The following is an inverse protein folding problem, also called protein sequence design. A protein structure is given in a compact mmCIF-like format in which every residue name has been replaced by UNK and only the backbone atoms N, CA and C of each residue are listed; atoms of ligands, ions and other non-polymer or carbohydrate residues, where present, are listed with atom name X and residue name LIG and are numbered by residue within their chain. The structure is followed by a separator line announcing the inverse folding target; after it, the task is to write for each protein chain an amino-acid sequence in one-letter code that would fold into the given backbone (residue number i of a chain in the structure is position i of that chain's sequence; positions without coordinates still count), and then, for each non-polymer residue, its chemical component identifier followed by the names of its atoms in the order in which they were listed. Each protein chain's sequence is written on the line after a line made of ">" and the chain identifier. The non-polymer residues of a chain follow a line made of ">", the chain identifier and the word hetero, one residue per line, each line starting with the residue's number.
data_IF_695549760575
#
_entry.id   IF_695549760575
#
_cell.length_a   1.000
_cell.length_b   1.000
_cell.length_c   1.000
_cell.angle_alpha   90.00
_cell.angle_beta   90.00
_cell.angle_gamma   90.00
#
_symmetry.space_group_name_H-M   'P 1'
#
loop_
_entity.id
_entity.type
_entity.pdbx_description
1 polymer ?
#
# COMPACT_ATOMS: atom_id res chain seq x y z
N UNK A 1 2.68 -32.71 -14.40
CA UNK A 1 3.26 -31.32 -14.69
C UNK A 1 3.77 -30.91 -13.76
N UNK A 2 4.73 -30.39 -14.07
CA UNK A 2 5.97 -29.80 -12.85
C UNK A 2 5.28 -28.30 -12.68
N UNK A 3 5.89 -27.88 -11.46
CA UNK A 3 5.15 -25.92 -11.18
C UNK A 3 6.37 -25.48 -11.95
N UNK A 4 5.72 -24.86 -12.58
CA UNK A 4 6.65 -23.00 -13.55
C UNK A 4 5.69 -22.11 -13.34
N UNK A 5 6.01 -21.06 -14.36
CA UNK A 5 5.37 -19.92 -13.91
C UNK A 5 3.97 -20.14 -15.26
N UNK A 6 4.22 -21.59 -15.97
CA UNK A 6 2.88 -21.35 -16.81
C UNK A 6 2.04 -22.96 -16.38
N UNK A 7 2.49 -23.72 -15.09
CA UNK A 7 1.63 -24.26 -14.71
C UNK A 7 0.99 -24.02 -13.45
N UNK A 8 1.79 -22.89 -12.72
CA UNK A 8 1.45 -22.39 -11.22
C UNK A 8 -0.09 -21.90 -11.63
N UNK A 9 -1.03 -22.61 -10.58
CA UNK A 9 -2.22 -22.39 -10.10
C UNK A 9 -2.32 -20.89 -10.06
N UNK A 10 -2.05 -20.30 -9.21
CA UNK A 10 -1.99 -18.62 -8.78
C UNK A 10 -1.07 -17.61 -9.90
N UNK A 11 -2.22 -16.75 -10.16
CA UNK A 11 -1.50 -15.74 -11.10
C UNK A 11 -0.56 -14.65 -10.49
N UNK A 12 -0.09 -14.76 -9.59
CA UNK A 12 1.08 -14.10 -8.68
C UNK A 12 2.36 -14.66 -8.74
N UNK A 13 2.08 -16.24 -8.66
CA UNK A 13 3.49 -16.70 -8.85
C UNK A 13 3.62 -17.56 -10.56
N UNK A 14 3.00 -17.15 -11.45
CA UNK A 14 2.44 -17.48 -12.53
C UNK A 14 2.43 -16.65 -13.57
N UNK A 15 1.52 -16.18 -14.34
CA UNK A 15 1.72 -15.07 -14.92
C UNK A 15 2.20 -13.95 -14.90
N UNK A 16 2.02 -13.55 -13.16
CA UNK A 16 3.08 -12.22 -12.76
C UNK A 16 4.15 -12.49 -11.93
N UNK A 17 4.86 -13.33 -11.88
CA UNK A 17 5.44 -13.99 -11.22
C UNK A 17 6.83 -13.02 -11.02
N UNK A 18 7.07 -12.63 -12.34
CA UNK A 18 8.61 -11.66 -12.43
C UNK A 18 8.21 -10.42 -11.85
N UNK A 19 6.89 -9.93 -11.55
CA UNK A 19 6.49 -8.28 -11.34
C UNK A 19 6.61 -8.41 -9.19
N UNK A 20 6.63 -9.55 -9.12
CA UNK A 20 6.58 -9.75 -7.54
C UNK A 20 7.74 -10.54 -6.91
N UNK A 21 8.43 -10.65 -7.94
CA UNK A 21 9.69 -11.39 -7.42
C UNK A 21 10.39 -10.81 -6.41
N UNK A 22 10.16 -9.45 -5.98
CA UNK A 22 10.82 -8.92 -4.82
C UNK A 22 10.47 -9.08 -3.38
N UNK A 23 9.12 -10.05 -3.64
CA UNK A 23 8.42 -10.58 -2.45
C UNK A 23 8.52 -11.64 -1.93
N UNK A 24 9.32 -12.90 -3.07
CA UNK A 24 9.99 -13.97 -3.06
C UNK A 24 11.12 -14.20 -1.65
N UNK A 25 11.62 -13.42 -1.29
CA UNK A 25 13.01 -14.02 -0.11
C UNK A 25 11.98 -13.40 1.41
N UNK A 26 10.61 -12.67 0.85
CA UNK A 26 9.63 -12.01 2.41
C UNK A 26 9.03 -12.85 2.55
N UNK A 27 8.00 -13.61 1.53
CA UNK A 27 6.83 -14.04 1.81
C UNK A 27 6.21 -15.28 1.35
N UNK A 28 7.60 -15.68 0.55
CA UNK A 28 7.69 -17.37 0.56
C UNK A 28 7.85 -18.30 1.84
N UNK A 29 7.44 -19.73 1.22
CA UNK A 29 7.88 -20.89 2.45
C UNK A 29 9.41 -20.58 3.14
N UNK A 30 10.10 -20.15 1.88
CA UNK A 30 12.11 -20.10 2.34
C UNK A 30 12.18 -18.59 3.29
N UNK A 31 11.17 -17.84 2.66
CA UNK A 31 11.03 -16.76 3.28
C UNK A 31 11.01 -16.63 5.01
N UNK A 32 10.16 -17.28 5.52
CA UNK A 32 9.63 -17.21 6.57
C UNK A 32 10.55 -18.70 7.04
N UNK A 33 11.04 -19.82 6.40
CA UNK A 33 11.94 -20.27 7.48
C UNK A 33 13.45 -19.38 7.70
N UNK A 34 13.93 -18.43 6.55
CA UNK A 34 14.61 -17.47 7.04
C UNK A 34 14.71 -16.19 8.33
N UNK A 35 13.32 -16.14 8.45
CA UNK A 35 13.26 -14.94 9.47
C UNK A 35 12.98 -16.15 10.49
N UNK A 36 12.13 -17.40 10.61
CA UNK A 36 12.63 -18.18 11.76
C UNK A 36 13.82 -18.63 12.55
N UNK A 37 14.66 -18.86 11.57
CA UNK A 37 16.65 -18.97 11.73
C UNK A 37 17.15 -17.57 12.20
N UNK A 38 16.92 -16.62 11.67
CA UNK A 38 16.89 -15.32 12.31
C UNK A 38 16.79 -14.95 13.90
N UNK A 39 14.98 -15.51 13.67
CA UNK A 39 14.93 -15.50 14.89
C UNK A 39 15.68 -15.96 16.57
N UNK A 40 15.48 -17.56 15.88
CA UNK A 40 16.06 -18.75 16.38
C UNK A 40 17.98 -17.83 16.67
N UNK A 41 18.17 -18.08 16.31
CA UNK A 41 19.77 -17.29 16.24
C UNK A 41 19.89 -16.13 17.46
N UNK A 42 19.07 -15.01 16.89
CA UNK A 42 19.31 -13.89 17.56
C UNK A 42 18.77 -14.14 19.18
N UNK A 43 17.56 -14.92 19.33
CA UNK A 43 17.24 -15.34 20.61
C UNK A 43 18.73 -16.26 21.36
N UNK A 44 19.06 -17.37 21.00
CA UNK A 44 20.75 -17.55 21.33
C UNK A 44 21.43 -16.99 21.69
N UNK A 45 22.16 -15.72 20.96
CA UNK A 45 22.90 -14.97 20.90
C UNK A 45 22.68 -14.19 22.51
N UNK A 46 21.10 -13.66 22.76
CA UNK A 46 20.69 -12.93 23.57
C UNK A 46 21.19 -13.97 25.08
N UNK A 47 20.22 -15.23 24.71
CA UNK A 47 20.52 -16.20 26.01
C UNK A 47 22.61 -15.76 26.46
N UNK A 48 22.99 -16.04 25.57
CA UNK A 48 24.46 -15.97 25.82
C UNK A 48 25.39 -14.76 26.42
N UNK A 49 24.60 -13.25 25.93
CA UNK A 49 25.08 -12.35 26.53
C UNK A 49 24.51 -11.76 27.81
N UNK A 50 23.87 -12.73 28.44
CA UNK A 50 23.10 -12.65 29.74
C UNK A 50 24.07 -13.19 30.50
N UNK A 51 24.47 -12.40 31.97
CA UNK A 51 24.92 -13.14 32.67
C UNK A 51 24.44 -13.50 33.70
N UNK A 52 23.24 -13.57 33.90
CA UNK A 52 22.58 -14.47 34.89
C UNK A 52 22.42 -15.71 34.21
N UNK A 53 22.36 -16.24 33.33
CA UNK A 53 21.68 -17.67 32.44
C UNK A 53 23.65 -18.35 31.77
N UNK A 54 24.37 -18.33 33.44
CA UNK A 54 25.46 -19.22 33.60
C UNK A 54 25.57 -19.84 32.61
N UNK A 55 24.65 -21.15 32.15
CA UNK A 55 24.73 -22.29 31.25
C UNK A 55 24.88 -22.02 29.81
N UNK A 56 24.72 -20.54 29.79
CA UNK A 56 25.17 -20.51 28.36
C UNK A 56 26.17 -19.36 28.14
N UNK A 57 27.35 -19.57 28.18
CA UNK A 57 28.74 -18.72 28.43
C UNK A 57 28.45 -17.24 27.35
N UNK A 58 29.46 -16.11 27.30
CA UNK A 58 29.06 -15.14 26.54
C UNK A 58 29.95 -16.05 25.43
N UNK A 59 29.60 -15.59 24.18
CA UNK A 59 29.69 -16.23 23.12
C UNK A 59 31.06 -14.89 22.64
N UNK A 60 32.68 -15.46 22.00
CA UNK A 60 33.40 -14.56 21.80
C UNK A 60 32.97 -14.17 19.84
N UNK A 61 33.60 -13.72 19.76
CA UNK A 61 33.96 -12.72 18.34
C UNK A 61 33.37 -13.83 17.01
N UNK A 62 34.09 -14.90 16.99
CA UNK A 62 34.61 -15.85 16.29
C UNK A 62 32.99 -16.75 16.12
N UNK A 63 32.69 -17.19 17.36
CA UNK A 63 31.13 -18.06 17.50
C UNK A 63 29.57 -16.97 17.04
N UNK A 64 30.20 -15.71 17.23
CA UNK A 64 28.65 -14.52 16.66
C UNK A 64 28.96 -14.77 15.49
N UNK A 65 30.17 -14.62 15.05
CA UNK A 65 30.67 -14.55 13.48
C UNK A 65 30.07 -15.51 12.84
N UNK A 66 30.06 -16.75 13.12
CA UNK A 66 29.32 -18.41 12.84
C UNK A 66 28.01 -17.76 12.45
N UNK A 67 27.46 -17.29 13.77
CA UNK A 67 25.70 -17.64 13.67
C UNK A 67 25.02 -16.61 12.65
N UNK A 68 25.71 -15.33 12.73
CA UNK A 68 25.50 -14.69 11.86
C UNK A 68 25.58 -15.03 10.78
N UNK A 69 26.52 -15.70 10.00
CA UNK A 69 26.84 -16.11 8.30
C UNK A 69 25.58 -17.70 8.34
N UNK A 70 25.26 -18.00 9.50
CA UNK A 70 23.61 -19.01 9.57
C UNK A 70 22.75 -18.04 8.87
N UNK A 71 22.67 -16.61 9.34
CA UNK A 71 21.11 -15.75 9.03
C UNK A 71 21.85 -15.15 7.72
N UNK A 72 22.97 -14.79 7.34
CA UNK A 72 23.37 -14.02 6.02
C UNK A 72 23.82 -14.86 5.06
N UNK A 73 23.78 -15.86 5.13
CA UNK A 73 24.07 -16.91 4.18
C UNK A 73 22.98 -18.16 3.77
N UNK A 74 21.83 -17.98 4.56
CA UNK A 74 20.97 -19.02 4.15
C UNK A 74 20.11 -18.93 3.21
N UNK A 75 20.25 -20.02 2.72
CA UNK A 75 20.30 -20.51 1.04
C UNK A 75 18.81 -21.41 0.92
N UNK A 76 18.53 -21.63 -0.12
CA UNK A 76 17.38 -22.46 -0.53
C UNK A 76 17.62 -24.23 -0.51
N UNK A 77 19.03 -24.21 -0.27
CA UNK A 77 19.26 -25.78 0.10
C UNK A 77 19.29 -25.91 1.67
N UNK A 78 19.71 -24.57 2.46
CA UNK A 78 18.80 -24.76 4.13
C UNK A 78 17.56 -24.83 4.28
N UNK A 79 17.05 -24.09 3.19
CA UNK A 79 15.48 -24.26 3.74
C UNK A 79 14.58 -26.07 3.25
N UNK A 80 15.02 -25.85 2.07
CA UNK A 80 14.63 -27.54 1.90
C UNK A 80 15.32 -28.18 2.72
N UNK A 81 16.63 -28.37 3.13
CA UNK A 81 16.96 -29.29 4.68
C UNK A 81 15.71 -29.37 5.53
N UNK A 82 15.34 -27.94 5.86
CA UNK A 82 14.23 -27.78 7.34
C UNK A 82 13.29 -28.53 6.48
N UNK A 83 12.62 -28.60 4.99
CA UNK A 83 12.03 -29.13 4.62
C UNK A 83 11.53 -30.96 4.84
N UNK A 84 12.99 -31.19 4.40
CA UNK A 84 12.91 -32.87 4.70
C UNK A 84 13.08 -33.23 6.39
N UNK A 85 13.63 -32.43 7.09
CA UNK A 85 13.42 -32.64 8.61
C UNK A 85 12.64 -32.62 8.89
N UNK A 86 11.09 -31.67 8.78
CA UNK A 86 9.86 -31.29 8.89
C UNK A 86 9.24 -32.38 8.29
N UNK A 87 9.27 -33.10 7.18
CA UNK A 87 9.03 -34.11 6.14
C UNK A 87 8.59 -35.64 7.70
N UNK A 88 9.67 -35.61 8.54
CA UNK A 88 9.44 -36.76 9.44
C UNK A 88 9.47 -35.96 10.81
N UNK A 89 9.40 -35.64 10.99
CA UNK A 89 9.08 -34.54 12.65
C UNK A 89 7.26 -34.20 12.49
N UNK A 90 6.74 -33.75 11.59
CA UNK A 90 5.36 -33.05 11.20
C UNK A 90 5.45 -31.64 11.70
N UNK A 91 6.64 -31.21 12.47
CA UNK A 91 6.67 -29.99 12.92
C UNK A 91 7.43 -29.18 12.36
N UNK A 92 6.97 -27.27 11.82
CA UNK A 92 7.93 -26.95 11.27
C UNK A 92 8.76 -25.86 11.93
N UNK A 93 8.70 -25.66 13.04
CA UNK A 93 9.30 -24.54 14.21
C UNK A 93 10.28 -25.83 14.67
N UNK A 94 9.65 -27.39 14.99
CA UNK A 94 10.59 -27.85 15.54
C UNK A 94 11.84 -28.31 14.44
N UNK A 95 11.63 -28.06 13.23
CA UNK A 95 12.86 -28.38 12.30
C UNK A 95 13.27 -27.65 12.07
N UNK A 96 13.28 -26.22 12.19
CA UNK A 96 14.55 -25.19 12.61
C UNK A 96 14.92 -25.62 13.39
N UNK A 97 14.65 -25.77 14.28
CA UNK A 97 15.35 -26.01 15.65
C UNK A 97 16.50 -27.28 15.33
N UNK A 98 16.40 -28.06 14.85
CA UNK A 98 16.99 -29.58 14.63
C UNK A 98 17.74 -28.91 14.10
N UNK A 99 17.44 -28.18 12.85
CA UNK A 99 18.65 -27.50 11.42
C UNK A 99 19.45 -26.51 12.27
N UNK A 100 19.03 -26.31 12.94
CA UNK A 100 20.12 -25.26 13.91
C UNK A 100 21.24 -26.14 14.47
N UNK A 101 20.63 -26.91 15.20
CA UNK A 101 21.48 -27.53 15.77
C UNK A 101 22.42 -28.87 15.50
N UNK A 102 21.96 -28.97 13.41
CA UNK A 102 22.63 -29.40 13.17
C UNK A 102 24.04 -28.68 12.57
N UNK A 103 24.00 -27.10 12.63
CA UNK A 103 24.32 -26.40 12.05
C UNK A 103 25.64 -26.21 12.75
N UNK A 104 25.08 -26.09 14.04
CA UNK A 104 26.34 -25.67 15.64
C UNK A 104 27.14 -26.98 15.78
N UNK A 105 26.86 -28.17 14.99
CA UNK A 105 27.00 -29.34 16.01
C UNK A 105 28.76 -29.63 16.24
N UNK A 106 29.60 -28.98 14.72
CA UNK A 106 30.78 -28.77 14.74
C UNK A 106 31.49 -28.06 15.37
N UNK A 107 30.80 -26.64 15.98
CA UNK A 107 31.22 -25.65 16.54
C UNK A 107 31.22 -25.62 18.19
N UNK A 108 32.64 -26.59 18.96
CA UNK A 108 32.12 -26.86 20.86
C UNK A 108 31.86 -25.59 21.37
N UNK A 109 32.02 -24.72 20.77
CA UNK A 109 31.25 -23.85 21.77
C UNK A 109 30.04 -23.33 21.87
N UNK A 110 28.87 -23.84 20.87
CA UNK A 110 27.79 -23.22 20.10
C UNK A 110 27.81 -25.02 20.68
N UNK A 111 28.17 -26.28 20.09
CA UNK A 111 27.35 -27.87 20.61
C UNK A 111 27.28 -27.57 22.22
N UNK A 112 27.79 -27.05 22.72
CA UNK A 112 27.75 -26.87 24.33
C UNK A 112 26.38 -26.69 24.72
N UNK A 113 26.13 -25.78 24.21
CA UNK A 113 24.94 -24.97 24.27
C UNK A 113 23.60 -25.01 23.69
N UNK A 114 23.88 -26.49 22.61
CA UNK A 114 22.60 -26.25 21.53
C UNK A 114 21.10 -26.72 22.19
N UNK A 115 21.02 -26.89 23.38
CA UNK A 115 20.02 -27.46 23.68
C UNK A 115 19.17 -25.96 24.54
N UNK A 116 19.37 -24.98 24.09
CA UNK A 116 19.23 -23.33 24.59
C UNK A 116 18.61 -22.75 23.30
N UNK A 117 18.98 -23.43 22.16
CA UNK A 117 18.03 -23.60 20.71
C UNK A 117 16.73 -23.35 21.31
N UNK A 118 15.75 -22.67 20.97
CA UNK A 118 14.07 -22.67 21.40
C UNK A 118 14.29 -22.39 22.67
N UNK A 119 15.02 -22.07 23.56
CA UNK A 119 15.21 -22.23 25.28
C UNK A 119 13.78 -21.28 25.64
N UNK A 120 12.83 -21.74 26.03
CA UNK A 120 11.49 -21.39 27.06
C UNK A 120 10.34 -20.72 25.64
N UNK A 121 11.13 -21.32 24.83
CA UNK A 121 9.93 -20.35 23.17
C UNK A 121 8.60 -21.43 23.31
N UNK A 122 7.94 -21.04 22.98
CA UNK A 122 6.65 -21.29 21.64
C UNK A 122 6.66 -20.85 20.79
N UNK A 123 6.79 -22.51 19.75
CA UNK A 123 6.18 -21.83 18.20
C UNK A 123 5.77 -20.27 17.89
N UNK A 124 5.21 -19.82 18.24
CA UNK A 124 4.22 -18.44 18.13
C UNK A 124 5.53 -17.54 18.89
N UNK A 125 5.97 -17.58 19.53
CA UNK A 125 7.20 -16.47 20.02
C UNK A 125 8.28 -16.69 18.62
N UNK A 126 8.23 -17.65 17.74
CA UNK A 126 9.47 -17.81 16.72
C UNK A 126 8.11 -17.30 15.58
N UNK A 127 7.77 -17.26 15.39
CA UNK A 127 6.32 -17.28 14.10
C UNK A 127 6.20 -15.72 14.04
N UNK A 128 5.55 -14.56 15.54
CA UNK A 128 5.03 -13.96 15.35
C UNK A 128 6.39 -12.72 14.93
N UNK A 129 7.07 -13.10 15.33
CA UNK A 129 8.35 -12.53 14.96
C UNK A 129 8.70 -12.23 13.72
N UNK A 130 8.77 -13.43 13.46
CA UNK A 130 9.20 -13.62 11.80
C UNK A 130 8.29 -13.03 11.23
N UNK A 131 7.09 -13.33 11.03
CA UNK A 131 5.97 -12.25 10.52
C UNK A 131 6.05 -10.70 10.34
N UNK A 132 6.38 -10.43 11.74
CA UNK A 132 6.71 -9.37 12.25
C UNK A 132 7.83 -8.71 11.27
N UNK A 133 8.83 -9.47 11.04
CA UNK A 133 9.87 -8.76 10.34
C UNK A 133 9.88 -8.77 8.89
N UNK A 134 9.28 -9.83 8.66
CA UNK A 134 8.39 -10.08 6.85
C UNK A 134 7.72 -8.94 6.88
N UNK A 135 6.57 -8.36 7.43
CA UNK A 135 5.76 -7.02 6.95
C UNK A 135 6.30 -6.08 7.19
N UNK A 136 7.29 -5.76 8.35
CA UNK A 136 8.27 -4.38 8.49
C UNK A 136 9.45 -4.91 6.92
N UNK A 137 10.05 -5.81 6.43
CA UNK A 137 10.64 -5.67 5.67
C UNK A 137 9.70 -5.22 4.18
N UNK A 138 8.74 -5.88 4.13
CA UNK A 138 7.80 -5.73 3.44
C UNK A 138 7.43 -4.40 2.83
N UNK A 139 6.72 -3.47 3.55
CA UNK A 139 6.82 -2.07 4.51
C UNK A 139 7.72 -1.15 3.93
N UNK A 140 9.01 -1.34 4.32
CA UNK A 140 10.34 -0.60 4.52
C UNK A 140 10.57 -0.53 3.03
N UNK A 141 10.99 -1.64 2.42
CA UNK A 141 11.92 -2.01 1.40
C UNK A 141 11.14 -1.99 -0.34
N UNK A 142 9.67 -2.55 0.30
CA UNK A 142 8.79 -2.86 -1.31
C UNK A 142 7.41 -1.51 -1.25
N UNK A 143 6.78 -1.44 -0.19
CA UNK A 143 5.25 -0.74 0.16
C UNK A 143 5.38 0.62 0.06
N UNK A 144 6.52 1.39 0.47
CA UNK A 144 6.80 2.80 0.70
C UNK A 144 7.61 3.26 -0.12
N UNK A 145 8.78 2.31 -0.91
CA UNK A 145 9.59 3.05 -1.75
C UNK A 145 8.27 2.83 -3.20
N UNK A 146 7.26 2.32 -3.26
CA UNK A 146 6.29 2.16 -4.52
C UNK A 146 5.29 3.03 -4.76
N UNK A 147 4.93 3.55 -3.27
CA UNK A 147 3.65 4.43 -3.41
C UNK A 147 4.31 5.69 -2.94
N UNK A 148 5.55 6.05 -2.70
CA UNK A 148 6.32 7.67 -2.94
C UNK A 148 6.57 7.30 -4.76
N UNK A 149 6.57 6.59 -5.32
CA UNK A 149 6.93 6.42 -6.83
C UNK A 149 5.62 6.97 -7.58
N UNK A 150 4.61 6.44 -7.07
CA UNK A 150 3.26 6.83 -7.80
C UNK A 150 2.70 7.83 -7.12
N UNK A 151 3.08 8.60 -5.83
CA UNK A 151 2.64 9.97 -4.93
C UNK A 151 3.83 10.76 -6.29
N UNK A 152 4.86 10.43 -5.93
CA UNK A 152 5.84 11.53 -7.07
C UNK A 152 4.74 11.87 -8.39
N UNK A 153 4.99 10.70 -8.95
CA UNK A 153 4.80 10.81 -10.12
C UNK A 153 3.23 11.83 -10.39
N UNK A 154 2.49 11.29 -9.67
CA UNK A 154 0.73 12.26 -9.61
C UNK A 154 0.58 13.49 -9.43
N UNK A 155 2.08 13.65 -8.51
CA UNK A 155 2.27 15.28 -7.94
C UNK A 155 3.00 15.67 -9.08
N UNK A 156 3.81 15.37 -9.53
CA UNK A 156 4.50 15.99 -10.99
C UNK A 156 3.91 15.95 -12.31
N UNK A 157 2.73 15.19 -12.67
CA UNK A 157 1.46 15.67 -13.50
C UNK A 157 0.62 16.67 -13.02
N UNK A 158 0.35 16.62 -11.76
CA UNK A 158 -0.67 17.66 -10.97
C UNK A 158 0.30 19.49 -11.42
N UNK A 159 1.70 19.51 -11.40
CA UNK A 159 2.07 20.76 -11.78
C UNK A 159 2.51 20.89 -12.81
N UNK A 160 2.39 19.64 -13.84
CA UNK A 160 3.06 19.78 -15.24
C UNK A 160 1.24 20.33 -15.58
N UNK A 161 -0.04 19.89 -15.52
CA UNK A 161 -0.84 20.66 -16.13
C UNK A 161 -2.15 21.23 -14.93
N UNK A 162 -1.63 22.55 -14.04
CA UNK A 162 -1.96 23.11 -13.06
C UNK A 162 -2.55 23.87 -13.42
N UNK A 163 -2.43 24.66 -14.89
CA UNK A 163 -2.96 25.90 -15.64
C UNK A 163 -3.62 25.04 -16.67
N UNK A 164 -4.11 23.90 -16.63
CA UNK A 164 -5.01 23.37 -17.88
C UNK A 164 -6.16 23.24 -17.48
N UNK A 165 -7.56 23.67 -17.55
CA UNK A 165 -8.51 24.16 -17.07
C UNK A 165 -9.09 22.94 -17.61
N UNK A 166 -10.43 22.68 -16.98
CA UNK A 166 -11.01 21.12 -17.25
C UNK A 166 -12.37 21.19 -16.70
N UNK A 167 -13.66 20.87 -17.67
CA UNK A 167 -14.92 21.48 -17.26
C UNK A 167 -14.94 19.95 -16.91
N UNK A 168 -15.64 20.41 -15.40
CA UNK A 168 -15.91 19.02 -14.24
C UNK A 168 -17.14 18.43 -14.61
N UNK A 169 -16.83 17.33 -13.99
CA UNK A 169 -18.65 16.61 -14.01
C UNK A 169 -19.45 16.32 -12.61
N UNK A 170 -20.01 16.74 -12.55
CA UNK A 170 -20.93 16.08 -10.82
C UNK A 170 -22.48 15.33 -11.73
N UNK A 171 -22.46 14.13 -10.96
CA UNK A 171 -23.57 13.63 -11.75
C UNK A 171 -23.47 13.08 -12.81
N UNK A 172 -22.52 13.26 -13.69
CA UNK A 172 -21.79 13.17 -15.15
C UNK A 172 -22.52 14.45 -15.89
N UNK A 173 -22.68 15.44 -15.51
CA UNK A 173 -23.39 16.48 -16.21
C UNK A 173 -21.99 17.93 -16.33
N UNK A 174 -22.13 18.30 -17.07
CA UNK A 174 -21.14 19.61 -17.48
C UNK A 174 -21.21 20.81 -16.37
N UNK A 175 -20.59 20.73 -15.01
CA UNK A 175 -20.52 21.51 -14.43
C UNK A 175 -19.47 22.33 -13.87
N UNK A 176 -18.83 23.21 -12.62
CA UNK A 176 -18.24 24.18 -12.40
C UNK A 176 -16.71 23.52 -13.12
N UNK A 177 -15.93 24.77 -13.76
CA UNK A 177 -14.48 24.01 -14.12
C UNK A 177 -13.30 24.26 -13.05
N UNK A 178 -12.38 23.18 -13.56
CA UNK A 178 -11.34 23.25 -12.09
C UNK A 178 -10.50 22.55 -13.55
N UNK A 179 -9.01 22.47 -12.82
CA UNK A 179 -7.93 22.49 -13.64
C UNK A 179 -7.95 20.58 -13.66
N UNK A 180 -7.00 19.95 -14.43
CA UNK A 180 -6.27 19.06 -14.80
C UNK A 180 -5.32 18.39 -13.72
N UNK A 181 -4.48 19.69 -13.41
CA UNK A 181 -3.50 19.70 -12.29
C UNK A 181 -4.19 19.22 -10.65
N UNK A 182 -5.69 20.41 -10.05
CA UNK A 182 -6.03 20.13 -9.10
C UNK A 182 -6.77 18.87 -9.04
N UNK A 183 -6.97 18.31 -9.66
CA UNK A 183 -7.80 16.83 -10.08
C UNK A 183 -6.71 15.60 -9.44
N UNK A 184 -5.61 15.80 -10.53
CA UNK A 184 -4.08 15.04 -9.47
C UNK A 184 -4.08 15.29 -8.30
N UNK A 185 -3.83 16.79 -8.13
CA UNK A 185 -3.66 17.47 -6.84
C UNK A 185 -4.23 16.35 -5.90
N UNK A 186 -5.42 16.46 -5.63
CA UNK A 186 -6.31 15.72 -4.72
C UNK A 186 -6.09 14.24 -4.35
N UNK A 187 -5.55 13.30 -5.78
CA UNK A 187 -5.40 12.08 -5.34
C UNK A 187 -4.07 12.08 -4.63
N UNK A 188 -3.41 12.53 -5.30
CA UNK A 188 -1.75 12.59 -4.55
C UNK A 188 -1.57 13.03 -3.04
N UNK A 189 -2.66 13.92 -2.84
CA UNK A 189 -2.75 14.45 -1.21
C UNK A 189 -3.77 13.08 -0.39
N UNK A 190 -4.70 12.44 -1.63
CA UNK A 190 -5.27 11.40 -0.33
C UNK A 190 -3.89 10.23 0.03
N UNK A 191 -3.25 9.87 -0.90
CA UNK A 191 -2.83 8.94 -1.45
C UNK A 191 -1.15 9.64 -0.11
N UNK A 192 -0.60 10.95 -0.37
CA UNK A 192 0.42 10.81 0.72
C UNK A 192 -0.23 10.39 2.15
N UNK A 193 -1.75 10.85 2.65
CA UNK A 193 -1.98 10.64 3.98
C UNK A 193 -1.87 9.58 4.42
N UNK A 194 -1.78 8.20 3.15
CA UNK A 194 -1.92 7.14 3.86
C UNK A 194 -0.36 6.47 3.81
N UNK A 195 0.48 6.81 3.45
CA UNK A 195 1.94 6.96 3.04
C UNK A 195 2.07 7.32 4.59
N UNK A 196 1.86 8.54 5.53
CA UNK A 196 2.14 8.89 6.62
C UNK A 196 1.99 7.92 7.91
N UNK A 197 0.55 7.30 7.07
CA UNK A 197 -0.27 6.53 8.52
C UNK A 197 0.57 4.92 8.11
N UNK A 198 0.90 4.61 6.96
CA UNK A 198 1.61 3.23 7.03
C UNK A 198 3.46 3.12 7.52
N UNK A 199 3.78 4.58 6.95
CA UNK A 199 5.10 4.44 8.13
C UNK A 199 4.98 4.90 9.28
N UNK A 200 3.97 4.99 9.97
CA UNK A 200 3.66 5.12 11.74
C UNK A 200 3.13 4.14 12.14
N UNK A 201 2.48 3.00 11.59
CA UNK A 201 2.15 1.80 11.86
C UNK A 201 3.21 0.89 12.63
N UNK A 202 2.87 0.65 14.34
CA UNK A 202 3.83 -0.10 14.49
C UNK A 202 3.57 -1.33 14.47
N UNK A 203 4.61 -2.21 14.47
CA UNK A 203 4.59 -3.69 14.20
C UNK A 203 4.87 -4.43 15.12
N UNK A 204 4.59 -5.28 15.88
CA UNK A 204 4.53 -5.29 17.31
C UNK A 204 4.63 -6.94 17.57
N UNK A 205 5.34 -7.26 18.27
CA UNK A 205 6.04 -8.65 18.28
C UNK A 205 6.49 -8.91 20.21
N UNK A 206 6.09 -10.35 20.20
CA UNK A 206 6.33 -10.83 21.61
C UNK A 206 7.34 -12.11 21.65
N UNK A 207 7.81 -12.22 22.96
CA UNK A 207 8.84 -13.51 23.15
C UNK A 207 8.65 -13.57 24.99
N UNK A 208 7.32 -14.41 25.28
CA UNK A 208 6.84 -14.67 26.56
C UNK A 208 6.29 -16.42 26.99
N UNK A 209 6.35 -16.80 26.08
CA UNK A 209 6.57 -18.40 26.23
C UNK A 209 4.42 -18.57 26.25
N UNK A 210 4.27 -20.06 26.32
CA UNK A 210 3.57 -20.36 25.36
C UNK A 210 1.90 -19.74 26.01
N UNK A 211 1.63 -18.70 26.83
CA UNK A 211 0.81 -18.33 27.00
C UNK A 211 0.45 -17.22 27.39
N UNK A 212 1.86 -16.37 27.26
CA UNK A 212 2.34 -14.70 27.12
C UNK A 212 2.58 -14.42 29.02
N UNK A 213 2.88 -15.81 29.73
CA UNK A 213 3.17 -14.82 30.87
C UNK A 213 4.52 -15.58 31.58
N UNK A 214 5.29 -16.14 30.83
CA UNK A 214 6.70 -16.18 31.18
C UNK A 214 7.15 -17.62 32.02
N UNK A 215 6.01 -18.21 32.18
CA UNK A 215 5.86 -19.41 32.93
C UNK A 215 7.11 -20.25 32.98
N UNK A 216 7.87 -20.99 32.14
CA UNK A 216 8.85 -21.89 32.15
C UNK A 216 10.23 -20.69 32.39
N UNK A 217 10.14 -19.79 31.78
CA UNK A 217 11.30 -18.67 32.01
C UNK A 217 11.71 -18.51 33.51
N UNK A 218 10.23 -17.69 34.04
CA UNK A 218 10.75 -17.71 35.73
C UNK A 218 10.75 -18.77 36.81
N UNK A 219 10.49 -20.39 35.99
CA UNK A 219 11.45 -21.19 36.78
C UNK A 219 12.18 -21.57 36.64
N UNK A 220 12.83 -21.33 35.42
CA UNK A 220 14.45 -21.47 35.32
C UNK A 220 15.03 -20.84 35.43
N UNK A 221 14.94 -19.44 34.97
CA UNK A 221 15.65 -18.68 36.13
C UNK A 221 15.34 -17.30 36.62
N UNK A 222 14.59 -17.43 37.85
CA UNK A 222 13.53 -16.35 38.48
C UNK A 222 14.44 -15.16 38.63
N UNK A 223 15.87 -15.37 38.74
CA UNK A 223 16.37 -13.77 39.11
C UNK A 223 16.56 -13.09 37.55
N UNK A 224 15.96 -13.63 36.41
CA UNK A 224 16.08 -12.44 35.44
C UNK A 224 14.83 -11.59 35.22
N UNK A 225 15.42 -10.34 34.94
CA UNK A 225 14.01 -9.55 34.53
C UNK A 225 13.59 -10.08 33.30
N UNK A 226 12.27 -10.82 33.37
CA UNK A 226 12.27 -11.76 31.68
C UNK A 226 11.62 -10.36 30.86
N UNK A 227 10.56 -9.40 31.70
CA UNK A 227 10.04 -8.25 31.15
C UNK A 227 10.94 -7.68 30.12
N UNK A 228 11.96 -7.29 31.06
CA UNK A 228 13.27 -6.50 30.62
C UNK A 228 14.09 -6.86 29.14
N UNK A 229 14.14 -8.24 29.64
CA UNK A 229 15.10 -8.84 28.36
C UNK A 229 13.99 -9.38 27.65
N UNK A 230 13.18 -9.83 27.31
CA UNK A 230 11.87 -9.55 25.92
C UNK A 230 11.55 -7.94 25.48
N UNK A 231 11.47 -7.25 26.01
CA UNK A 231 11.37 -5.53 25.50
C UNK A 231 12.68 -5.44 25.28
N UNK A 232 14.11 -5.96 25.56
CA UNK A 232 15.32 -5.54 24.73
C UNK A 232 15.39 -6.35 23.41
N UNK A 233 15.15 -7.42 23.49
CA UNK A 233 15.06 -8.47 22.48
C UNK A 233 14.77 -8.25 21.61
N UNK A 234 12.78 -8.14 21.23
CA UNK A 234 11.86 -7.94 20.01
C UNK A 234 12.72 -6.30 20.00
N UNK A 235 12.71 -5.70 20.43
CA UNK A 235 12.97 -4.04 20.08
C UNK A 235 14.51 -3.77 19.30
N UNK A 236 15.49 -5.01 19.84
CA UNK A 236 16.92 -5.27 18.86
C UNK A 236 16.30 -5.64 17.28
N UNK A 237 15.45 -7.04 16.97
CA UNK A 237 14.89 -6.56 15.99
C UNK A 237 14.59 -5.34 15.08
N UNK A 238 13.93 -4.64 15.72
CA UNK A 238 13.85 -3.24 14.96
C UNK A 238 11.80 -3.09 15.16
N UNK A 239 11.39 -3.90 15.90
CA UNK A 239 10.03 -4.19 16.20
C UNK A 239 9.46 -3.84 17.75
N UNK A 240 8.14 -3.69 17.41
CA UNK A 240 7.84 -2.83 19.03
C UNK A 240 7.67 -4.03 19.98
N UNK A 241 7.61 -4.36 21.14
CA UNK A 241 7.31 -5.35 22.03
C UNK A 241 5.90 -5.14 22.49
N UNK A 242 4.89 -6.00 21.96
CA UNK A 242 3.88 -6.12 23.12
C UNK A 242 3.65 -7.01 24.56
N UNK A 243 3.83 -6.24 25.20
CA UNK A 243 3.94 -6.67 27.09
C UNK A 243 2.62 -7.06 26.76
N UNK A 244 1.46 -7.51 26.53
CA UNK A 244 0.18 -7.86 26.98
C UNK A 244 -0.41 -8.91 25.73
N UNK A 245 0.32 -10.25 25.70
CA UNK A 245 0.01 -11.06 24.43
C UNK A 245 -0.91 -12.45 25.56
N UNK A 246 -0.98 -13.46 24.47
CA UNK A 246 -1.93 -14.75 25.05
C UNK A 246 -0.77 -15.87 24.12
N UNK A 247 -0.95 -16.69 24.18
CA UNK A 247 0.08 -17.63 22.84
C UNK A 247 0.28 -17.19 21.91
N UNK A 248 -0.11 -16.08 20.74
CA UNK A 248 -0.28 -15.46 19.91
C UNK A 248 -0.26 -13.76 20.60
N UNK A 249 0.52 -13.64 19.64
CA UNK A 249 0.26 -12.11 19.36
C UNK A 249 -0.66 -11.70 18.98
N UNK A 250 -1.32 -10.44 19.19
CA UNK A 250 -3.40 -10.75 18.67
C UNK A 250 -3.68 -10.22 17.44
N UNK A 251 -2.43 -10.18 16.76
CA UNK A 251 -2.58 -9.38 15.06
C UNK A 251 -3.34 -8.44 15.14
N UNK A 252 -3.64 -7.21 15.78
CA UNK A 252 -4.06 -6.49 15.58
C UNK A 252 -3.46 -4.61 15.11
N UNK A 253 -2.34 -5.30 14.73
CA UNK A 253 -1.41 -4.47 14.03
C UNK A 253 -1.08 -4.76 12.96
N UNK A 254 -1.61 -6.10 12.38
CA UNK A 254 -1.63 -6.64 10.80
C UNK A 254 -2.91 -6.18 10.54
N UNK A 255 -4.18 -5.76 11.13
CA UNK A 255 -5.26 -5.35 10.43
C UNK A 255 -4.88 -4.19 10.43
N UNK A 256 -4.44 -3.24 11.56
CA UNK A 256 -4.36 -1.77 11.14
C UNK A 256 -3.39 -1.77 9.69
N UNK A 257 -1.82 -2.28 9.73
CA UNK A 257 -1.48 -1.96 8.63
C UNK A 257 -2.06 -2.32 7.14
N UNK A 258 -3.00 -3.74 7.08
CA UNK A 258 -3.49 -3.59 5.34
C UNK A 258 -4.59 -3.11 5.33
N UNK A 259 -5.30 -2.70 7.02
CA UNK A 259 -6.64 -1.77 6.45
C UNK A 259 -5.93 -0.21 5.92
N UNK A 260 -5.03 -0.01 6.31
CA UNK A 260 -3.92 1.17 5.34
C UNK A 260 -3.65 0.91 4.12
N UNK A 261 -3.10 -0.34 3.60
CA UNK A 261 -2.70 -0.41 1.97
C UNK A 261 -4.41 -0.90 1.62
N UNK A 262 -5.24 -1.16 1.79
CA UNK A 262 -6.94 -1.77 1.11
C UNK A 262 -7.09 0.12 1.12
N UNK A 263 -7.38 0.96 2.25
CA UNK A 263 -7.45 2.50 1.66
C UNK A 263 -7.25 2.76 0.65
N UNK A 264 -5.60 2.92 0.76
CA UNK A 264 -4.38 3.39 -0.35
C UNK A 264 -5.08 2.87 -1.89
N UNK A 265 -4.93 1.56 -2.02
CA UNK A 265 -5.70 0.51 -3.02
C UNK A 265 -7.01 1.14 -3.30
N UNK A 266 -7.26 1.62 -2.76
CA UNK A 266 -9.11 2.30 -3.09
C UNK A 266 -9.37 3.49 -3.47
N UNK A 267 -8.10 4.56 -3.10
CA UNK A 267 -7.84 5.58 -3.59
C UNK A 267 -7.49 5.64 -4.96
N UNK A 268 -6.21 4.90 -5.47
CA UNK A 268 -5.72 4.44 -6.37
C UNK A 268 -6.86 3.76 -7.67
N UNK A 269 -7.72 2.90 -6.97
CA UNK A 269 -8.75 2.58 -7.84
C UNK A 269 -9.76 3.37 -8.09
N UNK A 270 -10.11 4.04 -7.26
CA UNK A 270 -11.22 5.68 -7.83
C UNK A 270 -10.15 6.49 -8.68
N UNK A 271 -9.00 6.39 -8.62
CA UNK A 271 -8.46 7.32 -9.88
C UNK A 271 -7.74 6.50 -11.52
N UNK A 272 -7.56 5.25 -11.08
CA UNK A 272 -8.02 4.61 -12.53
C UNK A 272 -9.16 4.14 -12.68
N UNK A 273 -10.45 4.12 -11.92
CA UNK A 273 -11.38 4.59 -12.85
C UNK A 273 -11.96 5.70 -13.50
N UNK A 274 -11.27 6.74 -12.81
CA UNK A 274 -11.72 8.55 -13.55
C UNK A 274 -10.39 8.45 -14.79
N UNK A 275 -9.64 8.41 -14.55
CA UNK A 275 -8.50 8.28 -15.93
C UNK A 275 -9.57 7.86 -16.95
N UNK A 276 -9.97 6.39 -16.62
CA UNK A 276 -10.64 5.74 -17.68
C UNK A 276 -11.84 6.35 -18.31
N UNK A 277 -12.32 7.05 -17.21
CA UNK A 277 -13.53 8.00 -17.64
C UNK A 277 -13.42 9.31 -18.76
N UNK A 278 -12.28 9.69 -18.66
CA UNK A 278 -11.41 10.75 -18.91
C UNK A 278 -11.10 10.32 -20.19
N UNK A 279 -10.41 9.05 -20.80
CA UNK A 279 -9.83 8.16 -21.99
C UNK A 279 -11.03 8.58 -22.74
N UNK A 280 -12.30 8.13 -22.38
CA UNK A 280 -13.73 7.57 -22.91
C UNK A 280 -14.67 8.88 -23.16
N UNK A 281 -13.73 9.80 -22.25
CA UNK A 281 -14.47 11.81 -22.87
C UNK A 281 -13.72 12.15 -23.86
N UNK A 282 -12.38 11.71 -24.20
CA UNK A 282 -10.97 12.24 -25.19
C UNK A 282 -10.48 13.25 -24.70
N UNK A 283 -10.75 13.36 -23.36
CA UNK A 283 -9.64 14.18 -22.03
C UNK A 283 -8.02 13.85 -22.18
N UNK A 284 -8.63 12.68 -22.08
CA UNK A 284 -6.76 11.65 -21.96
C UNK A 284 -6.57 10.88 -23.20
N UNK A 285 -5.52 10.69 -23.38
CA UNK A 285 -5.22 9.34 -24.98
C UNK A 285 -3.68 8.56 -24.14
N UNK A 286 -4.09 7.53 -24.94
CA UNK A 286 -2.72 6.53 -24.33
C UNK A 286 -1.69 6.53 -26.19
N UNK A 287 -0.49 7.01 -25.53
CA UNK A 287 0.21 6.49 -26.65
C UNK A 287 0.49 5.28 -27.11
N UNK A 288 0.67 5.07 -28.32
CA UNK A 288 0.93 4.38 -29.29
C UNK A 288 2.21 3.78 -29.12
N UNK A 289 2.83 2.86 -28.55
CA UNK A 289 4.29 2.06 -28.81
C UNK A 289 4.25 1.29 -29.95
N UNK A 290 5.42 1.41 -30.54
CA UNK A 290 5.55 1.10 -31.95
C UNK A 290 5.77 -0.64 -31.06
N UNK A 291 4.93 -1.51 -31.90
CA UNK A 291 4.65 -3.09 -32.02
C UNK A 291 4.07 -3.51 -30.93
N UNK A 292 3.28 -2.80 -29.92
CA UNK A 292 2.21 -2.99 -29.08
C UNK A 292 0.54 -3.15 -30.08
N UNK A 293 -0.21 -3.82 -29.79
CA UNK A 293 -1.45 -4.51 -30.50
C UNK A 293 -2.79 -3.66 -29.63
N UNK A 294 -2.97 -2.61 -29.98
CA UNK A 294 -3.85 -2.05 -28.73
C UNK A 294 -5.55 -2.59 -28.90
N UNK A 295 -6.00 -3.61 -30.35
CA UNK A 295 -7.00 -3.99 -30.11
C UNK A 295 -6.83 -5.15 -31.31
N UNK A 296 -7.39 -6.55 -31.30
CA UNK A 296 -7.24 -7.55 -32.17
C UNK A 296 -7.92 -7.58 -32.86
N UNK A 297 -9.04 -6.90 -32.93
CA UNK A 297 -10.29 -6.53 -34.20
C UNK A 297 -9.91 -4.93 -34.72
N UNK A 298 -9.91 -4.26 -34.19
CA UNK A 298 -10.18 -2.47 -34.67
C UNK A 298 -8.30 -2.18 -34.22
N UNK A 299 -7.31 -1.98 -34.95
CA UNK A 299 -6.26 -1.52 -35.30
C UNK A 299 -6.30 0.13 -34.87
N UNK A 300 -7.43 0.81 -34.71
CA UNK A 300 -7.20 2.33 -34.48
C UNK A 300 -7.65 2.39 -32.54
N UNK A 301 -8.17 1.30 -32.17
CA UNK A 301 -8.31 1.13 -30.93
C UNK A 301 -7.15 1.59 -29.63
N UNK A 302 -6.56 2.39 -29.26
CA UNK A 302 -6.21 1.90 -27.88
C UNK A 302 -6.61 2.32 -26.68
N UNK A 303 -6.59 0.65 -25.89
CA UNK A 303 -7.56 0.90 -24.71
C UNK A 303 -6.74 1.13 -23.43
N UNK A 304 -7.34 1.65 -22.52
CA UNK A 304 -6.38 2.01 -21.29
C UNK A 304 -5.82 0.26 -20.43
N UNK A 305 -5.56 -0.53 -21.32
CA UNK A 305 -5.90 -1.84 -20.36
C UNK A 305 -4.85 -1.76 -18.96
N UNK A 306 -3.89 -0.85 -18.83
CA UNK A 306 -2.96 -0.65 -17.87
C UNK A 306 -3.59 -0.01 -16.87
N UNK A 307 -4.71 0.64 -16.84
CA UNK A 307 -5.79 0.86 -15.60
C UNK A 307 -6.45 -0.25 -15.21
N UNK A 308 -7.84 -0.69 -16.06
CA UNK A 308 -8.16 -2.02 -16.24
C UNK A 308 -7.44 -2.94 -15.71
N UNK A 309 -6.16 -3.36 -15.62
CA UNK A 309 -5.46 -3.93 -15.38
C UNK A 309 -5.40 -3.95 -13.60
N UNK A 310 -4.79 -2.62 -13.62
CA UNK A 310 -4.72 -2.16 -11.72
C UNK A 310 -5.81 -2.54 -10.89
N UNK A 311 -7.23 -1.65 -11.13
CA UNK A 311 -8.59 -1.54 -11.04
C UNK A 311 -8.83 -3.42 -10.41
N UNK A 312 -8.12 -4.45 -11.38
CA UNK A 312 -8.54 -5.94 -11.25
C UNK A 312 -7.35 -6.27 -10.20
N UNK A 313 -6.42 -5.78 -10.38
CA UNK A 313 -5.88 -6.26 -9.09
C UNK A 313 -5.83 -5.82 -7.70
N UNK A 314 -6.15 -4.57 -7.96
CA UNK A 314 -6.15 -3.66 -6.29
C UNK A 314 -7.96 -4.42 -5.94
N UNK A 315 -8.62 -4.71 -6.63
CA UNK A 315 -10.27 -5.28 -5.70
C UNK A 315 -9.52 -6.30 -5.43
N UNK A 316 -8.60 -7.71 -6.10
CA UNK A 316 -8.64 -8.66 -5.75
C UNK A 316 -7.56 -8.62 -3.91
N UNK A 317 -6.49 -7.43 -4.28
CA UNK A 317 -5.58 -7.34 -3.35
C UNK A 317 -6.52 -6.92 -1.75
N UNK A 318 -7.53 -5.65 -2.36
CA UNK A 318 -8.24 -5.72 -1.44
C UNK A 318 -8.96 -6.28 -0.27
N UNK A 319 -9.73 -7.59 -1.48
CA UNK A 319 -10.40 -9.18 -0.54
C UNK A 319 -9.68 -9.70 -0.01
N UNK A 320 -8.35 -9.88 -0.42
CA UNK A 320 -7.42 -10.77 0.50
C UNK A 320 -6.70 -9.78 2.15
N UNK A 321 -6.79 -8.69 1.59
CA UNK A 321 -6.26 -7.74 2.84
C UNK A 321 -7.30 -7.81 3.74
N UNK A 322 -8.17 -7.55 3.27
CA UNK A 322 -9.82 -7.07 4.02
C UNK A 322 -10.34 -8.38 4.76
N UNK A 323 -10.29 -9.64 3.92
CA UNK A 323 -10.24 -11.14 5.16
C UNK A 323 -9.21 -11.01 5.96
N UNK A 324 -7.94 -11.12 5.73
CA UNK A 324 -6.89 -10.94 6.89
C UNK A 324 -7.02 -10.18 7.77
N UNK A 325 -6.89 -8.82 7.55
CA UNK A 325 -7.61 -7.60 8.54
C UNK A 325 -8.81 -7.71 9.50
N UNK A 326 -10.07 -8.58 9.10
CA UNK A 326 -11.32 -9.20 9.87
C UNK A 326 -10.85 -10.35 10.67
N UNK A 327 -10.18 -11.66 9.90
CA UNK A 327 -9.98 -12.87 10.73
C UNK A 327 -8.90 -12.72 11.59
N UNK A 328 -7.59 -12.15 11.30
CA UNK A 328 -6.34 -12.06 12.23
C UNK A 328 -6.10 -11.80 13.38
N UNK A 329 -7.07 -10.81 14.09
CA UNK A 329 -7.62 -10.70 15.72
C UNK A 329 -8.63 -11.22 16.40
N UNK A 330 -9.09 -12.38 15.84
CA UNK A 330 -9.91 -13.26 16.15
C UNK A 330 -9.62 -14.97 16.37
N UNK A 331 -9.21 -14.79 17.42
CA UNK A 331 -8.80 -16.44 18.10
C UNK A 331 -9.50 -16.66 19.23
N UNK A 332 -9.87 -18.08 19.32
CA UNK A 332 -10.27 -18.87 20.30
C UNK A 332 -9.43 -18.93 21.50
N UNK A 333 -9.97 -18.33 22.36
CA UNK A 333 -9.77 -18.87 23.78
C UNK A 333 -7.89 -17.76 23.95
N UNK A 334 -6.82 -18.77 24.27
CA UNK A 334 -5.30 -17.71 24.04
C UNK A 334 -4.63 -18.13 22.62
N UNK A 335 -5.59 -19.33 21.89
CA UNK A 335 -5.19 -19.56 20.61
C UNK A 335 -5.68 -20.72 19.77
N UNK A 336 -6.48 -20.71 18.57
CA UNK A 336 -6.49 -21.21 17.82
C UNK A 336 -5.56 -21.61 16.28
N UNK A 337 -5.54 -22.92 15.86
CA UNK A 337 -4.37 -22.83 14.68
C UNK A 337 -5.15 -22.11 13.40
N UNK A 338 -6.27 -21.99 13.45
CA UNK A 338 -6.99 -21.06 12.21
C UNK A 338 -5.95 -19.97 11.56
N UNK A 339 -5.05 -18.97 12.40
CA UNK A 339 -4.26 -18.11 11.76
C UNK A 339 -3.11 -18.93 11.28
N UNK A 340 -2.34 -19.89 11.44
CA UNK A 340 -1.41 -20.57 10.60
C UNK A 340 -1.75 -20.82 9.39
N UNK A 341 -3.19 -20.77 9.06
CA UNK A 341 -3.92 -21.33 7.74
C UNK A 341 -3.61 -19.88 6.77
N UNK A 342 -4.11 -19.09 7.31
CA UNK A 342 -4.49 -17.45 6.68
C UNK A 342 -2.72 -16.44 6.62
N UNK A 343 -2.07 -16.72 7.44
CA UNK A 343 -1.05 -15.82 7.65
C UNK A 343 -0.33 -16.28 6.59
N UNK A 344 -0.40 -17.56 5.76
CA UNK A 344 0.63 -17.81 4.87
C UNK A 344 -0.38 -17.42 3.44
N UNK A 345 -0.57 -16.18 3.60
CA UNK A 345 -1.64 -15.44 2.47
C UNK A 345 -0.84 -13.63 2.49
N UNK A 346 -0.30 -13.63 3.16
CA UNK A 346 0.23 -12.02 3.82
C UNK A 346 0.86 -11.94 2.69
N UNK A 347 1.95 -12.70 1.90
CA UNK A 347 2.45 -12.05 0.45
C UNK A 347 1.58 -11.85 -0.89
N UNK A 348 0.07 -12.61 -0.64
CA UNK A 348 -0.80 -12.86 -2.08
C UNK A 348 -1.42 -11.35 -2.07
N UNK A 349 -2.09 -10.98 -0.87
CA UNK A 349 -2.65 -9.43 -1.08
C UNK A 349 -1.78 -8.00 -1.60
N UNK A 350 -0.50 -8.67 -1.04
CA UNK A 350 0.53 -7.05 -1.24
C UNK A 350 1.06 -7.81 -2.83
N UNK A 351 0.94 -8.94 -3.40
CA UNK A 351 1.43 -9.07 -4.33
C UNK A 351 0.22 -8.28 -5.48
N UNK A 352 -0.79 -8.57 -5.26
CA UNK A 352 -1.94 -7.99 -6.10
C UNK A 352 -1.88 -6.41 -6.09
N UNK A 353 -1.18 -6.06 -4.81
CA UNK A 353 -1.09 -4.61 -4.81
C UNK A 353 -0.21 -3.83 -5.73
N UNK A 354 1.24 -4.68 -5.56
CA UNK A 354 2.14 -4.41 -6.37
C UNK A 354 2.13 -4.90 -7.82
N UNK A 355 1.56 -5.77 -8.24
CA UNK A 355 1.14 -5.95 -9.60
C UNK A 355 0.39 -5.05 -9.90
N UNK A 356 -0.88 -4.09 -9.47
CA UNK A 356 -1.76 -2.89 -9.23
C UNK A 356 -1.07 -1.59 -9.94
N UNK A 357 -0.17 -1.87 -8.61
CA UNK A 357 1.06 -0.13 -8.71
C UNK A 357 1.67 0.27 -9.42
N UNK A 358 2.23 -1.44 -10.42
CA UNK A 358 3.54 -1.04 -11.51
C UNK A 358 2.28 -1.19 -12.82
N UNK A 359 0.76 -1.21 -12.49
CA UNK A 359 0.09 -1.17 -13.60
C UNK A 359 -0.28 0.13 -13.87
N UNK A 360 -0.46 0.73 -13.00
CA UNK A 360 -0.85 2.25 -12.94
C UNK A 360 -0.02 3.52 -13.46
N UNK A 361 1.05 2.76 -13.16
CA UNK A 361 2.52 3.62 -13.44
C UNK A 361 2.86 3.56 -14.92
N UNK A 362 2.66 2.42 -15.13
CA UNK A 362 2.67 1.91 -16.58
C UNK A 362 2.19 2.99 -17.67
N UNK A 363 0.32 2.86 -17.21
CA UNK A 363 -0.61 3.80 -17.89
C UNK A 363 -0.02 5.12 -17.47
N UNK A 364 0.42 6.12 -16.37
CA UNK A 364 0.60 7.06 -16.43
C UNK A 364 1.80 7.75 -17.24
N UNK A 365 2.63 6.77 -17.82
CA UNK A 365 4.08 6.66 -18.85
C UNK A 365 3.46 6.91 -19.99
N UNK A 366 2.34 6.17 -20.39
CA UNK A 366 1.49 6.75 -21.50
C UNK A 366 0.14 7.56 -21.99
N UNK A 367 -0.38 8.22 -20.90
CA UNK A 367 -1.11 8.90 -20.64
C UNK A 367 -0.64 10.40 -21.38
N UNK A 368 -1.13 10.56 -22.35
CA UNK A 368 -1.39 12.22 -23.27
C UNK A 368 -2.67 13.06 -22.89
N UNK A 369 -2.65 14.35 -22.26
CA UNK A 369 -3.76 14.98 -21.69
C UNK A 369 -3.97 15.78 -23.44
N UNK A 370 -5.58 15.89 -23.68
CA UNK A 370 -6.12 16.38 -25.41
C UNK A 370 -6.70 17.61 -24.80
N UNK A 371 -5.35 18.58 -24.95
CA UNK A 371 -5.53 20.08 -24.71
C UNK A 371 -6.89 20.76 -25.64
N UNK A 372 -6.66 20.54 -26.57
CA UNK A 372 -7.36 20.79 -27.45
C UNK A 372 -8.84 20.51 -27.14
N UNK A 373 -9.05 19.43 -26.91
CA UNK A 373 -10.93 19.12 -27.08
C UNK A 373 -11.07 19.38 -25.19
N UNK A 374 -10.25 19.71 -24.81
CA UNK A 374 -10.66 20.02 -23.53
C UNK A 374 -10.90 21.56 -23.29
N UNK A 375 -10.13 22.54 -23.89
CA UNK A 375 -10.76 23.56 -24.44
C UNK A 375 -11.85 23.94 -24.90
N UNK A 376 -12.04 23.43 -26.45
CA UNK A 376 -12.97 23.42 -27.01
C UNK A 376 -14.61 22.55 -26.31
N UNK A 377 -14.32 21.72 -25.06
CA UNK A 377 -15.64 21.46 -24.30
C UNK A 377 -15.91 22.68 -23.37
N UNK A 378 -14.90 23.72 -23.17
CA UNK A 378 -15.23 24.30 -22.33
C UNK A 378 -15.78 25.62 -22.83
N UNK A 379 -15.29 25.54 -24.25
CA UNK A 379 -16.37 27.22 -24.77
C UNK A 379 -17.65 26.10 -25.18
N UNK A 380 -17.97 24.85 -25.67
CA UNK A 380 -19.41 24.59 -25.49
C UNK A 380 -20.08 24.92 -24.54
N UNK A 381 -19.52 24.69 -23.51
CA UNK A 381 -20.54 25.12 -21.95
C UNK A 381 -20.55 26.56 -21.38
N UNK A 382 -20.68 27.55 -21.97
CA UNK A 382 -21.10 28.67 -21.50
C UNK A 382 -22.51 28.93 -20.03
N UNK A 383 -22.54 28.10 -20.09
CA UNK A 383 -23.96 27.94 -19.24
C UNK A 383 -23.38 27.31 -17.95
N UNK A 384 -22.37 27.26 -17.91
CA UNK A 384 -21.57 26.69 -16.41
C UNK A 384 -21.47 28.32 -15.38
N UNK A 385 -21.24 29.48 -16.12
CA UNK A 385 -21.15 30.64 -15.73
C UNK A 385 -22.40 31.85 -14.90
N UNK A 386 -23.43 30.18 -15.39
CA UNK A 386 -24.61 30.85 -14.47
C UNK A 386 -24.60 30.90 -12.77
N UNK A 387 -23.87 30.20 -12.44
CA UNK A 387 -23.03 29.96 -10.99
C UNK A 387 -22.72 31.52 -10.51
N UNK A 388 -21.81 31.82 -11.07
CA UNK A 388 -20.60 33.38 -10.52
C UNK A 388 -21.47 34.44 -10.83
N UNK A 389 -22.40 34.56 -11.91
CA UNK A 389 -23.27 35.56 -12.31
C UNK A 389 -24.76 35.46 -11.33
N UNK A 390 -25.01 34.53 -11.14
CA UNK A 390 -26.28 34.53 -9.56
C UNK A 390 -25.89 34.87 -8.35
N UNK A 391 -24.37 34.03 -8.01
CA UNK A 391 -24.08 34.93 -7.27
C UNK A 391 -23.58 35.84 -6.59
N UNK A 392 -23.10 36.43 -7.99
CA UNK A 392 -23.00 38.59 -7.85
C UNK A 392 -24.05 39.04 -7.99
N UNK A 393 -25.36 38.68 -8.60
CA UNK A 393 -26.71 38.86 -8.43
C UNK A 393 -26.74 39.10 -7.36
N UNK A 394 -26.75 37.92 -6.53
CA UNK A 394 -27.55 37.97 -4.73
C UNK A 394 -26.81 39.00 -3.81
N UNK A 395 -25.16 38.81 -4.22
CA UNK A 395 -24.70 39.92 -3.24
C UNK A 395 -25.29 41.03 -3.48
N UNK A 396 -25.30 41.96 -4.44
CA UNK A 396 -26.45 43.19 -5.03
C UNK A 396 -27.60 43.03 -4.69
N UNK A 397 -28.44 42.18 -3.85
CA UNK A 397 -29.91 42.07 -3.57
C UNK A 397 -30.64 42.09 -4.92
N UNK A 398 -30.25 41.66 -6.05
CA UNK A 398 -31.17 41.52 -6.90
C UNK A 398 -32.46 40.35 -7.29
N UNK A 399 -33.46 40.53 -7.28
CA UNK A 399 -34.35 39.75 -6.68
C UNK A 399 -34.77 38.50 -7.85
N UNK A 400 -35.25 37.10 -7.52
CA UNK A 400 -35.06 35.89 -8.42
C UNK A 400 -34.27 35.83 -9.30
N UNK A 401 -32.61 35.53 -8.63
CA UNK A 401 -31.74 35.56 -9.53
C UNK A 401 -31.70 34.60 -10.33
N UNK A 402 -31.71 33.03 -9.86
CA UNK A 402 -31.70 32.04 -10.27
C UNK A 402 -33.01 32.06 -11.50
N UNK A 403 -34.34 32.46 -11.04
CA UNK A 403 -35.37 32.70 -12.21
C UNK A 403 -35.30 33.25 -13.44
N UNK A 404 -34.17 34.25 -13.31
CA UNK A 404 -33.80 35.33 -14.59
C UNK A 404 -32.78 34.65 -15.05
N UNK A 405 -31.78 33.63 -14.59
CA UNK A 405 -30.88 32.71 -15.63
C UNK A 405 -31.41 31.85 -16.35
N UNK A 406 -32.34 30.64 -15.13
CA UNK A 406 -33.20 29.98 -16.21
C UNK A 406 -33.75 30.09 -17.36
N UNK A 407 -34.22 31.58 -17.29
CA UNK A 407 -34.88 32.08 -18.60
C UNK A 407 -34.14 31.82 -19.37
N UNK A 408 -32.79 32.28 -19.23
CA UNK A 408 -31.31 32.44 -20.50
C UNK A 408 -31.13 31.14 -21.11
N UNK A 409 -30.98 30.38 -19.95
CA UNK A 409 -30.29 28.77 -20.20
C UNK A 409 -31.39 28.01 -20.91
N UNK A 410 -32.78 27.83 -20.13
CA UNK A 410 -33.83 26.77 -20.89
C UNK A 410 -34.11 26.74 -22.36
N UNK A 411 -33.35 25.62 -22.37
CA UNK A 411 -33.83 24.72 -24.10
C UNK A 411 -32.77 25.64 -25.19
N UNK A 412 -31.94 26.75 -24.50
CA UNK A 412 -30.95 27.03 -25.97
C UNK A 412 -29.91 27.04 -25.57
N UNK A 413 -28.95 26.67 -26.19
CA UNK A 413 -26.78 26.86 -26.14
C UNK A 413 -26.78 28.28 -26.20
N UNK A 414 -26.85 28.27 -24.42
CA UNK A 414 -25.88 29.72 -24.24
C UNK A 414 -24.05 30.16 -24.75
N UNK A 415 -23.86 31.35 -25.43
CA UNK A 415 -23.47 31.75 -26.13
C UNK A 415 -22.26 32.45 -25.23
N UNK A 416 -21.36 32.94 -26.03
CA UNK A 416 -20.16 34.39 -25.22
C UNK A 416 -21.20 35.72 -25.41
N UNK A 417 -21.58 35.86 -26.25
CA UNK A 417 -22.12 36.96 -26.35
C UNK A 417 -23.83 36.95 -26.20
N UNK A 418 -24.94 35.84 -25.89
CA UNK A 418 -25.59 35.92 -25.17
C UNK A 418 -25.28 36.05 -23.83
N UNK A 419 -24.21 35.80 -22.90
CA UNK A 419 -23.86 36.07 -21.90
C UNK A 419 -23.46 37.41 -21.71
N UNK A 420 -22.89 37.71 -22.42
CA UNK A 420 -22.75 39.42 -21.99
C UNK A 420 -24.10 40.04 -22.04
N UNK A 421 -24.87 40.19 -23.03
CA UNK A 421 -26.32 40.40 -23.38
C UNK A 421 -27.04 40.38 -22.36
N UNK A 422 -26.73 39.38 -21.49
CA UNK A 422 -27.94 38.93 -20.46
C UNK A 422 -26.92 40.02 -18.72
N UNK A 423 -25.55 39.71 -18.88
CA UNK A 423 -24.97 40.67 -17.84
C UNK A 423 -24.85 42.39 -18.58
N UNK A 424 -25.35 42.74 -19.36
CA UNK A 424 -25.90 44.34 -19.94
C UNK A 424 -26.93 44.60 -19.18
N UNK A 425 -27.53 43.81 -19.48
CA UNK A 425 -29.28 44.03 -19.46
C UNK A 425 -29.59 43.87 -16.99
N UNK A 426 -27.93 43.78 -16.63
CA UNK A 426 -28.27 43.43 -15.02
C UNK A 426 -28.52 44.89 -14.10
N UNK A 427 -28.93 44.96 -13.37
CA UNK A 427 -28.88 46.28 -12.25
C UNK A 427 -27.64 46.01 -11.23
N UNK A 428 -26.62 45.88 -11.69
CA UNK A 428 -25.10 45.81 -11.27
C UNK A 428 -24.35 47.03 -11.76
N UNK A 429 -23.35 47.69 -10.57
CA UNK A 429 -22.48 48.46 -11.30
C UNK A 429 -21.61 48.49 -12.56
N UNK A 430 -21.24 48.94 -13.47
CA UNK A 430 -20.58 48.89 -14.41
C UNK A 430 -18.99 48.36 -14.09
N UNK A 431 -18.42 48.45 -13.54
CA UNK A 431 -17.07 47.50 -12.49
C UNK A 431 -17.68 46.09 -12.52
N UNK A 432 -18.93 45.99 -11.87
CA UNK A 432 -18.97 44.32 -11.83
C UNK A 432 -19.20 43.79 -13.10
N UNK A 433 -20.38 43.93 -14.05
CA UNK A 433 -20.35 43.85 -15.15
C UNK A 433 -19.42 43.65 -16.11
N UNK A 434 -18.65 44.41 -16.12
CA UNK A 434 -17.35 44.42 -17.06
C UNK A 434 -16.07 43.07 -16.69
N UNK A 435 -16.55 42.98 -15.21
CA UNK A 435 -15.92 41.62 -14.37
C UNK A 435 -16.23 40.54 -14.56
N UNK A 436 -17.54 40.45 -14.77
CA UNK A 436 -18.39 39.62 -15.05
C UNK A 436 -18.59 39.07 -16.82
N UNK A 437 -18.23 40.07 -17.19
CA UNK A 437 -18.10 39.47 -18.81
C UNK A 437 -16.47 39.67 -19.50
N UNK A 438 -15.83 39.66 -18.72
CA UNK A 438 -14.34 39.06 -19.01
C UNK A 438 -14.11 37.24 -18.36
N UNK A 439 -15.22 37.03 -17.83
CA UNK A 439 -14.97 35.64 -17.38
C UNK A 439 -15.30 34.80 -18.51
N UNK A 440 -14.94 33.31 -18.59
CA UNK A 440 -14.37 32.44 -19.77
C UNK A 440 -15.09 31.05 -18.90
N UNK A 441 -15.92 30.31 -19.42
CA UNK A 441 -15.35 28.89 -18.85
C UNK A 441 -14.42 28.23 -18.48
N UNK A 442 -13.12 28.65 -19.26
CA UNK A 442 -11.58 28.56 -19.13
C UNK A 442 -11.17 29.51 -18.24
N UNK A 443 -11.25 30.58 -17.49
CA UNK A 443 -10.67 30.82 -16.69
C UNK A 443 -11.80 31.13 -15.44
N UNK A 444 -12.94 30.43 -15.37
CA UNK A 444 -13.65 30.73 -14.08
C UNK A 444 -12.87 28.92 -13.32
N UNK A 445 -12.09 29.43 -12.99
CA UNK A 445 -11.43 28.19 -11.77
C UNK A 445 -11.06 28.36 -10.49
N UNK A 446 -11.68 29.46 -9.84
CA UNK A 446 -11.17 30.08 -8.63
C UNK A 446 -9.78 29.72 -8.04
N UNK A 447 -9.49 28.66 -7.41
CA UNK A 447 -8.21 28.71 -6.40
C UNK A 447 -7.08 27.60 -7.22
N UNK A 448 -8.22 26.70 -8.07
CA UNK A 448 -7.34 25.45 -8.42
C UNK A 448 -5.78 25.44 -9.29
N UNK A 449 -5.28 26.63 -9.47
CA UNK A 449 -3.89 26.90 -9.56
C UNK A 449 -2.99 26.96 -8.34
N UNK A 450 -3.64 28.04 -7.61
CA UNK A 450 -3.16 28.08 -6.09
C UNK A 450 -2.92 26.87 -5.13
N UNK A 451 -3.79 25.82 -5.12
CA UNK A 451 -4.03 24.86 -4.58
C UNK A 451 -2.25 23.91 -4.97
N UNK A 452 -2.40 23.72 -6.21
CA UNK A 452 -1.22 23.02 -6.29
C UNK A 452 0.98 23.78 -5.65
N UNK A 453 0.63 25.14 -5.58
CA UNK A 453 1.16 25.83 -4.82
C UNK A 453 2.10 25.19 -3.26
N UNK A 454 0.75 24.30 -2.95
CA UNK A 454 0.51 23.41 -1.10
C UNK A 454 1.13 22.39 -1.63
N UNK A 455 1.37 22.20 -2.52
CA UNK A 455 0.96 20.39 -3.03
C UNK A 455 2.86 20.26 -2.95
N UNK A 456 3.33 19.48 -1.85
CA UNK A 456 4.99 19.65 -1.87
C UNK A 456 5.46 18.18 -2.29
#
# INVERSE_FOLDING_TARGET
>A
MELSSLTAVSPVDGRYGDKVSVLRGIFSEFGLLKFRVQVEVRWLQKLAATPEINEVPSFDADANAYLDAIVANFSEQDAQRIKDIERTTNHDVKAVEYFLKEKVADIPALHTVSEFIHFACTSEDINNLSHALMLNTAREEVLLPQWRQLIDKITAMAHQYRDLPLLSRTHGQPATPSTVGKEFANVAYRMERQYRQLSQVEILGKINGAVGNYNAHIVAYPEVNWHQFSESFVTSLGITWNPFTTQIEPHDYIAELFDCVARFNTILLDFDRDIWGYVALNHFKQKTIAGEIGSSTMPHKVNPIDFENSEGNLGLSNAVLGHLASKLPVSRWQRDLTDSTVLRNLGVGIGYALIAYQSTMKGLNKLEVNEAHLREELDHNWEVLAEPIQTVMRRYGIEKPYEKLKELTRGKRVTAEGMKTFIDGLELPEAEKDRLKALTPANYIGYAVTFIDQLK
#
